data_IF_942886698384
#
_entry.id   IF_942886698384
#
_cell.length_a   1.000
_cell.length_b   1.000
_cell.length_c   1.000
_cell.angle_alpha   90.00
_cell.angle_beta   90.00
_cell.angle_gamma   90.00
#
_symmetry.space_group_name_H-M   'P 1'
#
loop_
_entity.id
_entity.type
_entity.pdbx_description
1 polymer ?
#
# COMPACT_ATOMS: atom_id res chain seq x y z
N UNK A 1 -6.11 -26.88 36.82
CA UNK A 1 -5.13 -26.42 35.90
C UNK A 1 -5.53 -25.87 35.30
N UNK A 2 -5.84 -24.11 35.09
CA UNK A 2 -6.62 -23.61 33.71
C UNK A 2 -5.80 -23.11 32.54
N UNK A 3 -5.62 -24.23 31.61
CA UNK A 3 -5.09 -23.30 30.41
C UNK A 3 -5.68 -21.85 30.27
N UNK A 4 -4.85 -21.02 30.40
CA UNK A 4 -5.04 -19.22 29.81
C UNK A 4 -5.75 -19.61 28.58
N UNK A 5 -6.75 -19.55 28.03
CA UNK A 5 -6.63 -19.28 26.50
C UNK A 5 -5.83 -17.66 26.81
N UNK A 6 -4.87 -17.33 25.54
CA UNK A 6 -4.87 -16.92 25.18
C UNK A 6 -5.37 -15.62 23.75
N UNK A 7 -6.16 -14.96 24.52
CA UNK A 7 -6.98 -14.00 23.87
C UNK A 7 -5.72 -13.11 23.11
N UNK A 8 -6.74 -13.05 21.42
CA UNK A 8 -5.24 -12.60 20.48
C UNK A 8 -5.29 -10.59 20.93
N UNK A 9 -3.82 -10.83 21.69
CA UNK A 9 -3.27 -9.59 21.96
C UNK A 9 -3.53 -8.98 21.13
N UNK A 10 -4.06 -8.20 20.08
CA UNK A 10 -4.32 -7.29 19.20
C UNK A 10 -2.72 -6.40 18.39
N UNK A 11 -3.46 -7.41 16.99
CA UNK A 11 -2.09 -7.50 16.23
C UNK A 11 -1.99 -5.99 15.47
N UNK A 12 -0.96 -5.22 15.23
CA UNK A 12 -0.73 -3.79 14.45
C UNK A 12 -1.13 -4.55 12.98
N UNK A 13 -1.65 -3.41 12.41
CA UNK A 13 -1.88 -3.16 10.48
C UNK A 13 -0.56 -3.47 10.05
N UNK A 14 -1.14 -4.01 8.64
CA UNK A 14 -0.68 -4.27 7.63
C UNK A 14 -0.99 -3.12 6.49
N UNK A 15 -0.61 -2.05 6.34
CA UNK A 15 -0.67 -0.72 5.47
C UNK A 15 -0.35 -1.51 3.68
N UNK A 16 -1.09 -1.11 3.05
CA UNK A 16 -1.13 -1.24 1.78
C UNK A 16 -0.87 0.39 0.99
N UNK A 17 0.34 0.77 0.63
CA UNK A 17 0.31 2.07 -0.03
C UNK A 17 -0.24 1.93 -1.33
N UNK A 18 -0.98 2.23 -1.95
CA UNK A 18 -2.02 2.17 -3.28
C UNK A 18 -1.80 3.88 -4.23
N UNK A 19 -2.17 3.38 -5.43
CA UNK A 19 -1.97 4.42 -5.92
C UNK A 19 -1.67 4.41 -7.43
N UNK A 20 -1.51 4.60 -8.66
CA UNK A 20 -0.95 4.95 -9.88
C UNK A 20 0.50 5.15 -9.99
N UNK A 21 1.63 4.96 -10.77
CA UNK A 21 2.93 4.84 -11.07
C UNK A 21 2.77 6.32 -10.82
N UNK A 22 4.28 6.83 -10.36
CA UNK A 22 4.29 8.15 -10.14
C UNK A 22 3.77 8.97 -8.85
N UNK A 23 2.50 8.86 -8.44
CA UNK A 23 1.91 8.96 -6.76
C UNK A 23 3.33 8.94 -5.38
N UNK A 24 4.09 8.33 -5.90
CA UNK A 24 5.35 8.48 -4.31
C UNK A 24 4.55 7.49 -3.63
N UNK A 25 4.37 6.59 -4.09
CA UNK A 25 3.91 5.01 -2.87
C UNK A 25 5.60 5.02 -2.54
N UNK A 26 6.84 3.91 -2.59
CA UNK A 26 8.12 4.40 -2.79
C UNK A 26 8.69 5.40 -1.21
N UNK A 27 8.60 6.41 -1.80
CA UNK A 27 8.81 7.25 -1.23
C UNK A 27 8.56 7.29 0.40
N UNK A 28 6.93 7.63 0.31
CA UNK A 28 6.14 7.46 1.33
C UNK A 28 6.49 6.50 2.33
N UNK A 29 6.45 5.39 1.39
CA UNK A 29 6.50 4.14 2.47
C UNK A 29 7.37 4.22 3.26
N UNK A 30 8.68 4.50 2.49
CA UNK A 30 10.23 4.22 3.07
C UNK A 30 10.15 5.17 3.85
N UNK A 31 9.44 6.81 4.13
CA UNK A 31 9.76 7.48 5.29
C UNK A 31 8.59 7.15 6.56
N UNK A 32 7.18 6.87 6.26
CA UNK A 32 6.48 5.88 7.14
C UNK A 32 7.44 4.85 7.86
N UNK A 33 8.17 3.56 7.15
CA UNK A 33 8.42 2.49 7.27
C UNK A 33 9.76 2.63 8.19
N UNK A 34 10.38 4.41 7.97
CA UNK A 34 11.70 4.24 8.98
C UNK A 34 11.18 5.14 9.75
N UNK A 35 9.74 5.71 9.77
CA UNK A 35 9.67 6.36 11.49
C UNK A 35 8.96 5.36 12.55
N UNK A 36 8.61 4.73 11.71
CA UNK A 36 7.39 3.39 12.32
C UNK A 36 8.42 2.14 13.08
N UNK A 37 9.91 2.00 11.96
CA UNK A 37 10.59 0.92 12.20
C UNK A 37 9.55 -0.33 12.29
N UNK A 38 8.96 0.01 11.11
CA UNK A 38 8.12 -1.11 9.93
C UNK A 38 8.67 -1.55 9.11
N UNK A 39 8.36 -3.23 8.86
CA UNK A 39 8.88 -3.86 7.56
C UNK A 39 8.59 -2.95 6.40
N UNK A 40 9.32 -2.92 5.50
CA UNK A 40 8.56 -2.28 4.18
C UNK A 40 9.29 -3.13 3.07
N UNK A 41 7.97 -3.51 2.18
CA UNK A 41 8.26 -4.80 1.29
C UNK A 41 8.05 -3.88 0.05
N UNK A 42 8.30 -3.19 -1.39
CA UNK A 42 8.11 -3.23 -2.31
C UNK A 42 7.60 -4.42 -3.31
N UNK A 43 6.25 -3.63 -3.56
CA UNK A 43 5.20 -4.64 -4.37
C UNK A 43 5.97 -5.42 -5.58
N UNK A 44 6.47 -4.06 -6.29
CA UNK A 44 6.91 -4.17 -7.79
C UNK A 44 8.45 -5.30 -7.75
N UNK A 45 8.98 -5.63 -6.50
CA UNK A 45 9.84 -6.63 -6.69
C UNK A 45 9.33 -8.05 -6.35
N UNK A 46 7.74 -8.24 -5.87
CA UNK A 46 7.35 -9.69 -6.26
C UNK A 46 6.46 -10.03 -7.39
N UNK A 47 6.72 -9.13 -8.68
CA UNK A 47 6.06 -9.49 -9.90
C UNK A 47 7.23 -10.30 -10.53
N UNK A 48 6.35 -11.42 -11.15
CA UNK A 48 6.83 -12.51 -12.02
C UNK A 48 8.23 -11.99 -12.61
N UNK A 49 8.80 -12.57 -13.06
CA UNK A 49 10.16 -12.58 -14.56
C UNK A 49 9.46 -11.96 -15.71
N UNK A 50 8.31 -12.84 -16.43
CA UNK A 50 7.57 -12.25 -17.02
C UNK A 50 6.90 -11.11 -17.03
N UNK A 51 6.45 -10.74 -16.03
CA UNK A 51 5.76 -9.39 -16.00
C UNK A 51 6.92 -8.07 -16.10
N UNK A 52 7.93 -8.66 -15.58
CA UNK A 52 8.73 -7.63 -15.50
C UNK A 52 9.89 -7.24 -16.99
N UNK A 53 9.71 -8.77 -17.73
CA UNK A 53 10.22 -8.40 -19.30
C UNK A 53 9.04 -7.66 -19.75
N UNK A 54 8.04 -7.82 -19.40
CA UNK A 54 7.16 -7.36 -20.49
C UNK A 54 6.64 -6.25 -20.11
N UNK A 55 6.45 -5.68 -19.21
CA UNK A 55 6.88 -3.85 -18.80
C UNK A 55 7.52 -3.27 -19.17
N UNK A 56 9.46 -3.96 -19.18
CA UNK A 56 10.49 -3.39 -19.72
C UNK A 56 10.49 -3.24 -20.88
N UNK A 57 9.35 -3.89 -21.66
CA UNK A 57 9.05 -3.53 -22.95
C UNK A 57 7.73 -3.16 -23.56
N UNK A 58 7.23 -2.54 -22.70
CA UNK A 58 6.87 -0.87 -23.21
C UNK A 58 5.45 -1.92 -23.11
N UNK A 59 5.10 -2.90 -23.16
CA UNK A 59 4.00 -3.66 -23.06
C UNK A 59 3.20 -3.49 -21.85
N UNK A 60 2.03 -3.21 -21.75
CA UNK A 60 1.03 -3.11 -20.34
C UNK A 60 0.38 -4.35 -20.06
N UNK A 61 0.83 -4.98 -18.76
CA UNK A 61 -0.09 -5.80 -18.10
C UNK A 61 -1.59 -5.94 -18.23
N UNK A 62 -2.09 -6.78 -18.84
CA UNK A 62 -3.37 -7.63 -18.47
C UNK A 62 -3.51 -8.19 -16.99
N UNK A 63 -5.09 -8.41 -16.93
CA UNK A 63 -5.89 -8.68 -15.40
C UNK A 63 -5.00 -9.70 -14.96
N UNK A 64 -5.13 -10.68 -16.09
CA UNK A 64 -4.41 -12.04 -15.55
C UNK A 64 -2.88 -12.02 -15.71
N UNK A 65 -2.20 -11.37 -16.16
CA UNK A 65 -0.70 -11.01 -16.17
C UNK A 65 -0.56 -10.92 -14.04
N UNK A 66 -1.67 -9.87 -14.09
CA UNK A 66 -1.07 -9.41 -13.02
C UNK A 66 -2.19 -10.31 -11.61
N UNK A 67 -3.08 -11.29 -11.67
CA UNK A 67 -3.22 -12.36 -10.61
C UNK A 67 -1.96 -12.63 -10.00
N UNK A 68 -1.02 -13.70 -10.50
CA UNK A 68 0.04 -14.81 -10.21
C UNK A 68 0.56 -13.25 -9.24
N UNK A 69 1.30 -12.07 -9.65
CA UNK A 69 1.54 -11.13 -8.62
C UNK A 69 0.57 -10.80 -7.09
N UNK A 70 -0.24 -10.36 -7.59
CA UNK A 70 -1.26 -10.01 -6.55
C UNK A 70 -1.62 -11.07 -5.31
N UNK A 71 -1.59 -12.58 -5.53
CA UNK A 71 -1.17 -13.42 -4.77
C UNK A 71 0.00 -13.51 -3.98
N UNK A 72 1.34 -12.94 -4.93
CA UNK A 72 2.57 -12.87 -4.25
C UNK A 72 2.34 -11.76 -2.76
N UNK A 73 1.68 -10.92 -3.15
CA UNK A 73 1.34 -9.29 -2.23
C UNK A 73 0.56 -10.26 -0.84
N UNK A 74 -0.41 -11.01 -1.58
CA UNK A 74 -1.76 -11.19 -0.39
C UNK A 74 -0.75 -12.05 0.52
N UNK A 75 -0.20 -13.28 0.05
CA UNK A 75 1.23 -14.08 0.81
C UNK A 75 1.40 -12.84 1.60
N UNK A 76 2.61 -11.83 1.28
CA UNK A 76 3.48 -11.43 2.46
C UNK A 76 2.24 -10.43 3.15
N UNK A 77 1.02 -10.28 2.81
CA UNK A 77 0.37 -9.45 3.80
C UNK A 77 -0.58 -10.56 4.63
N UNK A 78 -0.92 -11.25 4.24
CA UNK A 78 -1.47 -12.49 5.43
C UNK A 78 -0.33 -13.10 6.13
N UNK A 79 0.63 -13.57 5.65
CA UNK A 79 1.99 -13.73 6.50
C UNK A 79 2.46 -12.88 7.74
N UNK A 80 2.42 -11.34 7.55
CA UNK A 80 2.13 -9.99 8.81
C UNK A 80 1.04 -10.35 9.23
N UNK A 81 -0.20 -10.40 9.15
CA UNK A 81 -0.95 -10.65 9.62
C UNK A 81 -1.09 -11.82 10.67
N UNK A 82 -1.35 -12.74 10.05
CA UNK A 82 -1.11 -14.34 10.34
C UNK A 82 -0.37 -14.64 12.13
N UNK A 83 1.40 -13.44 11.83
CA UNK A 83 2.23 -13.25 12.79
C UNK A 83 2.22 -12.57 13.90
N UNK A 84 0.71 -11.08 13.24
CA UNK A 84 0.86 -9.67 14.18
C UNK A 84 1.93 -8.82 14.16
N UNK A 85 2.38 -9.14 12.96
CA UNK A 85 3.92 -7.89 12.87
C UNK A 85 2.83 -7.12 11.75
N UNK A 86 3.71 -5.93 12.18
CA UNK A 86 3.16 -4.61 11.32
C UNK A 86 4.23 -4.58 10.36
N UNK A 87 3.64 -3.95 9.50
CA UNK A 87 3.97 -4.15 7.75
C UNK A 87 3.60 -2.99 7.03
N UNK A 88 4.48 -2.27 5.70
CA UNK A 88 4.18 -1.94 4.58
C UNK A 88 4.55 -2.41 3.49
N UNK A 89 3.30 -2.44 2.37
CA UNK A 89 3.55 -3.24 1.00
C UNK A 89 3.29 -2.07 -0.19
N UNK A 90 4.26 -1.19 -0.98
CA UNK A 90 4.08 -0.60 -2.05
C UNK A 90 3.11 -1.89 -2.72
N UNK A 91 1.43 -0.94 -3.83
CA UNK A 91 1.26 -2.12 -4.30
C UNK A 91 0.21 -1.38 -4.95
N UNK A 92 -0.04 -1.48 -6.71
CA UNK A 92 -1.22 -0.40 -7.29
C UNK A 92 -2.12 -0.05 -7.14
N UNK A 93 -2.76 -1.74 -6.55
CA UNK A 93 -4.08 -2.01 -6.32
C UNK A 93 -5.35 -1.02 -6.82
N UNK A 94 -5.14 -0.86 -8.31
CA UNK A 94 -6.10 -0.10 -8.70
C UNK A 94 -7.49 -0.32 -9.25
N UNK A 95 -7.83 -1.75 -8.70
CA UNK A 95 -8.90 -1.98 -8.83
C UNK A 95 -10.00 -2.74 -7.42
N UNK A 96 -11.27 -2.35 -7.36
CA UNK A 96 -11.39 -3.01 -6.10
C UNK A 96 -11.46 -4.35 -5.83
N UNK A 97 -11.61 -5.21 -7.10
CA UNK A 97 -11.09 -6.98 -7.39
C UNK A 97 -9.19 -7.19 -6.75
N UNK A 98 -8.85 -6.08 -6.80
CA UNK A 98 -7.14 -6.25 -6.50
C UNK A 98 -7.20 -6.33 -4.72
N UNK A 99 -8.15 -5.39 -4.38
CA UNK A 99 -7.96 -4.80 -2.89
C UNK A 99 -8.86 -6.07 -1.92
N UNK A 100 -10.30 -6.68 -3.08
CA UNK A 100 -10.73 -7.64 -2.63
C UNK A 100 -10.19 -8.64 -1.60
N UNK A 101 -8.76 -9.15 -2.37
CA UNK A 101 -7.83 -10.61 -2.69
C UNK A 101 -7.01 -9.86 -1.19
N UNK A 102 -6.86 -8.68 -1.21
CA UNK A 102 -5.58 -7.69 -0.09
C UNK A 102 -6.29 -7.48 0.73
N UNK A 103 -7.59 -7.20 0.90
CA UNK A 103 -8.36 -6.94 2.25
C UNK A 103 -8.01 -7.97 3.79
N UNK A 104 -8.24 -7.74 5.07
CA UNK A 104 -8.75 -8.65 5.33
C UNK A 104 -8.40 -7.94 6.72
N UNK A 105 -8.87 -8.65 8.19
CA UNK A 105 -8.47 -7.83 9.48
C UNK A 105 -7.28 -7.36 9.54
N UNK A 106 -6.97 -6.14 10.39
CA UNK A 106 -5.55 -5.36 10.32
C UNK A 106 -4.65 -5.28 8.91
N UNK A 107 -5.41 -4.90 7.82
CA UNK A 107 -5.29 -4.49 6.46
C UNK A 107 -5.38 -3.51 6.16
N UNK A 108 -5.22 -2.12 6.37
CA UNK A 108 -5.09 -0.81 6.06
C UNK A 108 -4.68 -0.58 4.44
N UNK A 109 -5.76 0.04 3.61
CA UNK A 109 -5.16 0.85 2.40
C UNK A 109 -5.01 2.15 2.39
N UNK A 110 -3.85 2.68 2.08
CA UNK A 110 -3.56 3.92 2.32
C UNK A 110 -3.17 4.66 0.24
N UNK A 111 -4.96 5.20 -0.40
CA UNK A 111 -4.22 5.48 -1.39
C UNK A 111 -4.01 7.29 -1.61
N UNK A 112 -3.23 7.18 -2.61
CA UNK A 112 -2.25 7.83 -2.54
C UNK A 112 -2.85 9.13 -3.93
N UNK A 113 -3.54 9.60 -4.08
CA UNK A 113 -4.74 10.86 -4.73
C UNK A 113 -4.11 12.13 -5.56
N UNK A 114 -3.84 11.92 -6.87
CA UNK A 114 -3.35 13.20 -7.49
C UNK A 114 -3.88 13.55 -8.78
N UNK A 115 -4.10 14.63 -9.57
CA UNK A 115 -4.61 14.79 -10.61
C UNK A 115 -3.39 14.13 -11.44
N UNK A 116 -4.27 13.95 -13.17
CA UNK A 116 -3.25 13.69 -14.46
C UNK A 116 -1.95 14.42 -14.16
N UNK A 117 -2.06 15.95 -13.98
CA UNK A 117 -1.58 17.04 -14.56
C UNK A 117 -0.10 16.58 -13.17
N UNK A 118 -0.42 16.93 -12.09
CA UNK A 118 0.45 16.20 -10.46
C UNK A 118 1.34 14.98 -10.70
N UNK A 119 0.22 14.35 -11.66
CA UNK A 119 1.36 12.64 -11.47
C UNK A 119 2.45 12.77 -12.50
N UNK A 120 2.17 13.54 -13.70
CA UNK A 120 2.73 13.97 -15.00
C UNK A 120 3.67 14.70 -14.49
N UNK A 121 3.86 16.03 -14.05
CA UNK A 121 4.68 16.53 -13.92
C UNK A 121 5.89 15.93 -12.94
N UNK A 122 5.71 14.91 -11.81
CA UNK A 122 6.38 14.51 -10.37
C UNK A 122 7.15 12.97 -11.66
N UNK A 123 6.23 12.67 -12.80
CA UNK A 123 6.85 11.57 -13.52
C UNK A 123 7.95 12.27 -14.00
N UNK A 124 7.92 13.79 -15.04
CA UNK A 124 9.08 14.14 -16.01
C UNK A 124 10.36 14.42 -15.25
N UNK A 125 10.13 14.81 -14.24
CA UNK A 125 11.23 15.18 -13.15
C UNK A 125 12.17 14.02 -12.28
N UNK A 126 11.45 13.10 -12.71
CA UNK A 126 12.35 11.63 -12.92
C UNK A 126 13.20 11.57 -14.07
N UNK A 127 14.99 11.93 -13.89
CA UNK A 127 15.77 11.54 -14.84
C UNK A 127 15.74 10.04 -15.55
N UNK A 128 15.61 9.30 -14.79
CA UNK A 128 16.27 7.92 -15.40
C UNK A 128 15.01 7.37 -15.55
N UNK A 129 13.65 7.17 -15.29
CA UNK A 129 12.76 6.49 -16.11
C UNK A 129 11.57 7.42 -16.69
N UNK A 130 11.59 7.47 -17.78
CA UNK A 130 10.46 7.97 -18.44
C UNK A 130 9.12 6.82 -18.69
N UNK A 131 8.31 7.22 -18.17
CA UNK A 131 7.13 6.63 -18.09
C UNK A 131 6.33 7.12 -19.02
N UNK A 132 6.00 6.41 -20.27
CA UNK A 132 5.00 7.03 -21.20
C UNK A 132 3.92 7.72 -20.68
N UNK A 133 3.27 8.56 -21.29
CA UNK A 133 2.11 9.39 -20.84
C UNK A 133 1.09 8.41 -21.11
N UNK A 134 0.81 7.39 -22.39
CA UNK A 134 -0.13 6.68 -22.15
C UNK A 134 -0.35 5.69 -21.18
N UNK A 135 0.63 4.94 -20.81
CA UNK A 135 0.92 4.29 -19.50
C UNK A 135 0.14 4.98 -18.44
N UNK A 136 0.47 6.31 -18.22
CA UNK A 136 -0.49 6.61 -16.69
C UNK A 136 -1.86 6.90 -17.01
N UNK A 137 -2.48 7.45 -18.22
CA UNK A 137 -3.93 7.27 -18.67
C UNK A 137 -4.36 6.25 -18.58
N UNK A 138 -3.84 4.56 -19.09
CA UNK A 138 -4.31 3.82 -19.02
C UNK A 138 -4.24 3.51 -17.27
N UNK A 139 -3.55 3.41 -15.95
CA UNK A 139 -3.32 3.17 -14.84
C UNK A 139 -4.53 4.55 -14.41
N UNK A 140 -4.54 5.51 -14.39
CA UNK A 140 -5.80 6.31 -14.10
C UNK A 140 -7.02 5.75 -14.77
N UNK A 141 -7.61 5.58 -16.22
CA UNK A 141 -8.88 5.03 -16.29
C UNK A 141 -8.78 3.88 -15.15
N UNK A 142 -7.86 2.82 -14.80
CA UNK A 142 -8.11 1.24 -13.91
C UNK A 142 -8.25 2.09 -12.57
N UNK A 143 -8.00 3.02 -12.45
CA UNK A 143 -8.37 3.01 -10.75
C UNK A 143 -9.75 3.17 -10.74
N UNK A 144 -10.28 2.80 -9.59
CA UNK A 144 -11.66 2.38 -8.97
C UNK A 144 -10.97 3.08 -7.69
N UNK A 145 -11.80 4.04 -7.47
CA UNK A 145 -11.35 4.89 -5.84
C UNK A 145 -11.69 3.86 -4.78
N UNK A 146 -11.35 3.64 -3.82
CA UNK A 146 -11.57 2.79 -2.73
C UNK A 146 -12.86 3.21 -2.36
N UNK A 147 -14.04 2.42 -1.85
CA UNK A 147 -15.53 2.34 -2.00
C UNK A 147 -15.23 2.52 -0.08
N UNK A 148 -16.49 3.17 0.64
CA UNK A 148 -16.99 3.05 1.77
C UNK A 148 -16.63 1.89 3.11
N UNK A 149 -16.99 0.85 2.60
CA UNK A 149 -16.43 -0.46 3.00
C UNK A 149 -15.44 -1.16 3.00
N UNK A 150 -14.22 -0.77 2.43
CA UNK A 150 -12.57 -0.49 2.57
C UNK A 150 -12.09 0.29 3.61
N UNK A 151 -11.15 -0.54 4.18
CA UNK A 151 -10.74 0.63 5.69
C UNK A 151 -9.35 1.28 4.54
N UNK A 152 -9.62 2.59 4.16
CA UNK A 152 -8.73 3.24 3.28
C UNK A 152 -8.71 4.71 4.24
N UNK A 153 -7.17 5.21 3.78
CA UNK A 153 -6.75 6.12 4.47
C UNK A 153 -6.66 6.78 2.67
N UNK A 154 -7.43 8.22 2.45
CA UNK A 154 -7.25 8.63 1.31
C UNK A 154 -6.21 10.08 1.26
N UNK A 155 -5.05 10.34 0.82
CA UNK A 155 -4.23 11.31 0.87
C UNK A 155 -3.96 12.05 -0.85
N UNK A 156 -3.92 13.14 -0.30
CA UNK A 156 -3.82 14.10 -1.72
C UNK A 156 -2.06 13.95 -1.86
N UNK A 157 -1.81 13.99 -2.87
CA UNK A 157 -0.35 14.39 -3.29
C UNK A 157 0.39 15.77 -3.65
N UNK A 158 -0.37 16.47 -2.91
CA UNK A 158 -0.21 18.00 -2.63
C UNK A 158 1.30 18.64 -2.21
N UNK A 159 1.22 17.61 -1.05
CA UNK A 159 2.36 18.70 -0.12
C UNK A 159 3.56 17.68 -0.45
N UNK A 160 4.95 18.11 0.39
CA UNK A 160 5.68 17.46 0.78
C UNK A 160 5.92 16.29 0.90
N UNK A 161 6.60 15.03 0.41
CA UNK A 161 6.63 13.59 1.09
C UNK A 161 6.46 13.58 2.36
N UNK A 162 7.34 14.57 2.96
CA UNK A 162 7.78 14.02 4.47
C UNK A 162 5.89 14.49 5.51
N UNK A 163 5.62 15.62 4.89
CA UNK A 163 4.36 16.05 5.56
C UNK A 163 2.94 14.60 5.22
N UNK A 164 3.02 14.14 4.08
CA UNK A 164 2.16 13.31 3.79
C UNK A 164 2.13 12.28 4.44
N UNK A 165 3.87 11.71 4.73
CA UNK A 165 3.75 10.85 6.10
C UNK A 165 3.60 11.17 6.80
N UNK A 166 4.13 12.15 7.79
CA UNK A 166 3.02 12.34 8.86
C UNK A 166 1.73 12.46 9.24
N UNK A 167 0.85 12.51 7.92
CA UNK A 167 -0.50 13.01 7.92
C UNK A 167 -0.66 11.36 8.26
N UNK A 168 -0.63 10.42 7.18
CA UNK A 168 -0.39 9.41 7.43
C UNK A 168 -0.78 8.97 8.51
N UNK A 169 0.77 8.72 9.24
CA UNK A 169 0.78 8.43 10.52
C UNK A 169 -0.17 8.55 11.67
N UNK A 170 -0.54 9.86 11.68
CA UNK A 170 -1.61 10.27 12.25
C UNK A 170 -2.79 9.60 12.43
N UNK A 171 -3.47 9.23 10.59
CA UNK A 171 -4.50 8.91 10.90
C UNK A 171 -4.83 7.45 10.92
N UNK A 172 -3.19 6.55 10.91
CA UNK A 172 -3.05 5.70 11.48
C UNK A 172 -2.77 5.28 12.88
N UNK A 173 -2.43 6.47 13.87
CA UNK A 173 -2.96 6.00 15.14
C UNK A 173 -4.18 5.82 15.80
N UNK A 174 -5.17 5.89 15.62
CA UNK A 174 -6.39 5.50 15.78
C UNK A 174 -6.42 3.60 15.56
N UNK A 175 -5.56 3.24 14.60
CA UNK A 175 -5.57 1.94 14.18
C UNK A 175 -4.55 1.53 15.23
N UNK A 176 -3.58 2.09 15.47
CA UNK A 176 -2.52 1.29 16.34
C UNK A 176 -2.57 1.15 17.95
N UNK A 177 -3.81 2.53 18.22
CA UNK A 177 -4.15 2.81 19.72
C UNK A 177 -5.47 2.35 20.45
N UNK A 178 -6.27 2.08 19.18
CA UNK A 178 -7.53 0.75 19.75
C UNK A 178 -6.97 -0.23 20.26
N UNK A 179 -5.89 -0.53 20.43
CA UNK A 179 -4.55 -1.65 20.55
C UNK A 179 -4.01 -1.55 22.19
N UNK A 180 -4.28 -0.14 22.68
CA UNK A 180 -3.62 0.19 23.68
C UNK A 180 -4.56 0.83 24.85
N UNK A 181 -4.89 0.02 25.66
CA UNK A 181 -6.53 0.28 26.73
C UNK A 181 -6.02 -0.24 28.14
N UNK A 182 -5.15 -0.54 28.49
CA UNK A 182 -5.34 -0.88 30.27
C UNK A 182 -3.59 -1.29 30.89
N UNK A 183 -3.35 -0.40 30.99
CA UNK A 183 -2.43 -0.39 32.28
C UNK A 183 -3.03 0.24 33.17
N UNK A 184 -3.46 -0.54 34.02
CA UNK A 184 -4.00 -0.16 35.46
C UNK A 184 -2.76 -0.17 36.06
N UNK A 185 -2.84 0.65 37.25
CA UNK A 185 -2.06 0.40 38.19
C UNK A 185 -1.95 -0.39 38.80
N UNK A 186 -0.87 -0.58 39.89
CA UNK A 186 -0.75 -1.42 40.91
C UNK A 186 0.27 -0.94 41.72
#
# INVERSE_FOLDING_TARGET
MSTRECTPETAPPVVVLMGVSGSGKSTIAGIIAGTLGWELQEGDALHPPANLAKMASGQPLTDEDRWPWLERVAQWVQEHTDKGLPGIITCSALRRSYRDLLRGDHVVFVHLVGTREQIAERLTTRLDHFMPASLLDTQIAALEPPDPDEDAIVVGIGDPPSQLAAEIIAQLEPRLRSHGGRAETG
#
